data_IF_730088290657
#
_entry.id   IF_730088290657
#
_cell.length_a   1.000
_cell.length_b   1.000
_cell.length_c   1.000
_cell.angle_alpha   90.00
_cell.angle_beta   90.00
_cell.angle_gamma   90.00
#
_symmetry.space_group_name_H-M   'P 1'
#
loop_
_entity.id
_entity.type
_entity.pdbx_description
1 polymer ?
#
# COMPACT_ATOMS: atom_id res chain seq x y z
N UNK A 1 -6.02 -4.91 7.28
CA UNK A 1 -6.29 -6.45 6.66
C UNK A 1 -6.96 -6.25 5.38
N UNK A 2 -6.08 -6.36 4.51
CA UNK A 2 -6.11 -6.45 2.98
C UNK A 2 -7.02 -7.77 2.38
N UNK A 3 -7.47 -7.74 1.50
CA UNK A 3 -7.79 -9.04 0.78
C UNK A 3 -6.63 -9.50 0.14
N UNK A 4 -6.14 -10.61 -0.35
CA UNK A 4 -5.70 -11.12 -1.74
C UNK A 4 -5.99 -10.79 -2.82
N UNK A 5 -6.01 -9.95 -3.57
CA UNK A 5 -6.64 -9.52 -4.74
C UNK A 5 -6.99 -7.94 -4.50
N UNK A 6 -7.24 -7.82 -3.26
CA UNK A 6 -7.57 -6.18 -3.05
C UNK A 6 -7.40 -5.47 -4.06
N UNK A 7 -8.23 -4.51 -5.07
CA UNK A 7 -7.81 -3.60 -5.68
C UNK A 7 -8.46 -2.07 -4.71
N UNK A 8 -6.97 -1.37 -4.68
CA UNK A 8 -7.15 -0.13 -4.58
C UNK A 8 -7.02 0.56 -5.42
N UNK A 9 -7.44 2.04 -5.17
CA UNK A 9 -6.81 3.22 -5.71
C UNK A 9 -5.81 3.94 -4.77
N UNK A 10 -4.78 4.44 -5.58
CA UNK A 10 -3.71 4.78 -5.03
C UNK A 10 -3.98 6.21 -3.71
N UNK A 11 -5.11 6.93 -4.26
CA UNK A 11 -5.32 8.31 -3.28
C UNK A 11 -5.95 7.98 -2.09
N UNK A 12 -7.04 6.44 -2.49
CA UNK A 12 -7.63 5.90 -1.27
C UNK A 12 -6.19 5.20 0.10
N UNK A 13 -5.50 4.80 -0.12
CA UNK A 13 -3.92 4.48 0.22
C UNK A 13 -3.40 5.62 1.24
N UNK A 14 -2.98 6.59 0.00
CA UNK A 14 -2.13 8.29 0.73
C UNK A 14 -3.17 8.36 1.91
N UNK A 15 -4.28 8.59 1.53
CA UNK A 15 -5.25 9.30 2.73
C UNK A 15 -5.39 8.12 3.56
N UNK A 16 -5.16 6.67 3.54
CA UNK A 16 -4.98 6.20 5.35
C UNK A 16 -3.62 6.37 5.65
N UNK A 17 -2.62 6.35 4.68
CA UNK A 17 -1.28 6.94 5.51
C UNK A 17 -1.00 8.01 6.53
N UNK A 18 -2.23 9.41 5.60
CA UNK A 18 -2.34 10.35 6.26
C UNK A 18 -3.26 9.95 7.65
N UNK A 19 -4.13 9.15 7.66
CA UNK A 19 -5.02 9.28 8.74
C UNK A 19 -4.04 8.67 10.23
N UNK A 20 -3.34 7.08 9.68
CA UNK A 20 -2.77 6.68 10.65
C UNK A 20 -1.33 7.40 10.74
N UNK A 21 -1.02 8.48 9.84
CA UNK A 21 0.42 9.35 10.60
C UNK A 21 1.08 8.63 10.10
N UNK A 22 1.68 7.68 9.40
CA UNK A 22 2.49 6.99 7.93
C UNK A 22 3.35 8.12 7.36
N UNK A 23 2.78 9.37 7.38
CA UNK A 23 2.99 10.39 6.11
C UNK A 23 3.74 11.45 7.15
N UNK A 24 5.46 11.98 7.31
CA UNK A 24 5.59 12.77 8.40
C UNK A 24 5.97 13.80 6.91
N UNK A 25 5.55 15.20 7.19
CA UNK A 25 5.98 16.47 6.63
C UNK A 25 7.21 16.88 7.19
N UNK A 26 8.13 17.21 6.16
CA UNK A 26 9.13 18.04 6.94
C UNK A 26 9.11 19.68 7.49
N UNK A 27 9.44 20.07 8.45
CA UNK A 27 8.95 21.52 8.15
C UNK A 27 9.71 22.13 7.30
N UNK A 28 10.84 21.99 6.85
CA UNK A 28 11.16 22.44 5.53
C UNK A 28 10.93 21.96 4.43
N UNK A 29 9.79 21.29 4.31
CA UNK A 29 9.42 21.11 3.28
C UNK A 29 8.47 21.59 2.64
N UNK A 30 7.98 22.03 1.40
CA UNK A 30 6.93 22.72 0.63
C UNK A 30 5.89 22.25 0.16
N UNK A 31 6.12 20.43 -0.18
CA UNK A 31 5.49 19.88 -0.46
C UNK A 31 3.99 19.49 0.25
N UNK A 32 2.72 19.06 0.11
CA UNK A 32 2.05 18.86 0.37
C UNK A 32 2.08 17.26 1.07
N UNK A 33 1.30 17.05 2.36
CA UNK A 33 1.29 15.46 2.62
C UNK A 33 0.90 14.33 1.73
N UNK A 34 -0.35 15.07 0.69
CA UNK A 34 -0.53 13.95 -0.52
C UNK A 34 0.81 13.99 -1.37
N UNK A 35 1.72 14.91 -1.84
CA UNK A 35 2.72 14.96 -2.59
C UNK A 35 3.74 13.97 -2.37
N UNK A 36 3.91 13.42 -1.28
CA UNK A 36 4.74 13.06 -0.19
C UNK A 36 4.56 11.57 -0.10
N UNK A 37 3.01 11.72 0.48
CA UNK A 37 2.27 9.65 0.04
C UNK A 37 2.15 9.64 -1.79
N UNK A 38 2.07 10.25 -2.69
CA UNK A 38 2.24 10.12 -3.87
C UNK A 38 3.57 9.64 -4.14
N UNK A 39 4.45 10.40 -3.89
CA UNK A 39 6.00 10.00 -3.61
C UNK A 39 6.34 8.70 -3.15
N UNK A 40 6.05 8.29 -2.05
CA UNK A 40 5.86 7.12 -1.23
C UNK A 40 5.43 5.59 -2.18
N UNK A 41 4.00 6.38 -2.36
CA UNK A 41 3.81 5.40 -3.11
C UNK A 41 4.41 5.00 -4.30
N UNK A 42 4.60 5.91 -5.57
CA UNK A 42 5.71 5.40 -6.54
C UNK A 42 6.78 4.94 -6.22
N UNK A 43 7.44 4.88 -5.18
CA UNK A 43 8.44 4.56 -4.92
C UNK A 43 8.20 3.06 -4.39
N UNK A 44 7.18 2.67 -3.15
CA UNK A 44 6.98 1.10 -3.44
C UNK A 44 6.47 0.57 -4.63
N UNK A 45 5.60 1.14 -5.77
CA UNK A 45 5.09 0.70 -6.67
C UNK A 45 6.38 0.10 -7.65
N UNK A 46 7.28 1.18 -7.32
CA UNK A 46 8.75 1.33 -8.94
C UNK A 46 9.47 -0.44 -7.72
N UNK A 47 9.70 -0.77 -6.57
CA UNK A 47 10.07 -2.04 -5.76
C UNK A 47 9.17 -2.82 -6.12
N UNK A 48 8.06 -3.08 -6.61
CA UNK A 48 7.18 -3.89 -6.81
C UNK A 48 6.38 -4.88 -5.75
N UNK A 49 5.93 -3.37 -4.71
CA UNK A 49 5.23 -3.55 -4.14
C UNK A 49 3.73 -3.87 -4.17
N UNK A 50 3.83 -2.75 -5.05
CA UNK A 50 1.76 -2.90 -5.72
C UNK A 50 2.44 -3.24 -7.34
N UNK A 51 1.35 -4.27 -7.80
CA UNK A 51 1.29 -4.48 -9.59
C UNK A 51 -0.43 -3.90 -9.51
N UNK A 52 -0.43 -3.22 -10.60
CA UNK A 52 -1.50 -2.99 -11.49
C UNK A 52 -2.08 -4.12 -11.77
N UNK A 53 -3.59 -4.00 -11.43
CA UNK A 53 -4.16 -4.97 -11.38
C UNK A 53 -5.04 -5.75 -13.00
N UNK A 54 -4.08 -4.64 -14.24
CA UNK A 54 -4.47 -4.79 -15.65
C UNK A 54 -5.23 -4.86 -16.01
N UNK A 55 -6.65 -4.72 -15.13
CA UNK A 55 -7.90 -3.98 -16.46
C UNK A 55 -8.31 -2.82 -15.41
N UNK A 56 -7.62 -2.14 -14.80
CA UNK A 56 -7.65 -0.48 -14.72
C UNK A 56 -6.60 -0.16 -14.24
N UNK A 57 -6.07 0.98 -15.21
CA UNK A 57 -4.24 1.21 -14.75
C UNK A 57 -3.92 2.08 -13.37
N UNK A 58 -5.40 2.03 -12.91
CA UNK A 58 -5.43 3.28 -11.83
C UNK A 58 -5.63 2.42 -10.30
N UNK A 59 -5.65 0.64 -10.88
CA UNK A 59 -6.13 0.14 -9.75
C UNK A 59 -4.99 -0.44 -9.24
N UNK A 60 -4.46 -1.25 -8.05
CA UNK A 60 -3.12 -1.72 -7.45
C UNK A 60 -4.03 -2.81 -6.58
N UNK A 61 -2.65 -4.03 -7.28
CA UNK A 61 -3.22 -4.82 -6.08
C UNK A 61 -1.89 -5.38 -4.93
N UNK A 62 -1.74 -5.54 -3.70
CA UNK A 62 -0.70 -6.15 -3.06
C UNK A 62 -0.36 -7.40 -3.34
N UNK A 63 1.56 -7.93 -3.32
CA UNK A 63 1.58 -9.12 -3.58
C UNK A 63 1.46 -9.93 -2.27
N UNK A 64 1.20 -11.21 -2.32
CA UNK A 64 1.05 -12.19 -1.36
C UNK A 64 2.76 -12.54 -0.81
N UNK A 65 3.56 -11.88 -1.07
CA UNK A 65 4.80 -11.35 -0.74
C UNK A 65 4.91 -11.00 0.14
N UNK A 66 4.39 -9.60 -0.07
CA UNK A 66 4.26 -8.35 0.80
C UNK A 66 3.22 -8.99 2.15
N UNK A 67 2.45 -9.91 2.08
CA UNK A 67 1.78 -10.50 3.00
C UNK A 67 2.70 -11.16 3.83
N UNK A 68 3.75 -11.96 3.19
CA UNK A 68 4.57 -12.64 4.17
C UNK A 68 5.81 -11.94 4.59
N UNK A 69 6.38 -10.91 4.04
CA UNK A 69 6.57 -10.28 4.83
C UNK A 69 6.35 -9.48 5.93
N UNK A 70 5.14 -8.76 5.67
CA UNK A 70 4.42 -8.44 6.77
C UNK A 70 4.09 -9.51 8.13
N UNK A 71 3.39 -10.83 7.80
CA UNK A 71 3.72 -11.78 8.95
C UNK A 71 4.99 -11.80 9.11
N UNK A 72 6.01 -12.20 8.67
CA UNK A 72 7.27 -12.46 9.38
C UNK A 72 7.67 -10.98 10.29
N UNK A 73 7.40 -10.00 9.89
CA UNK A 73 8.01 -8.14 10.37
C UNK A 73 6.88 -8.05 11.55
N UNK A 74 5.55 -8.65 11.91
CA UNK A 74 4.77 -8.10 12.61
C UNK A 74 4.87 -9.29 13.78
N UNK A 75 5.45 -10.43 13.60
CA UNK A 75 5.59 -11.61 14.07
C UNK A 75 4.14 -12.51 14.58
N UNK A 76 3.61 -12.99 12.93
CA UNK A 76 2.44 -13.32 12.81
C UNK A 76 1.20 -12.74 13.36
N UNK A 77 0.80 -11.57 13.58
CA UNK A 77 -0.14 -10.49 14.08
C UNK A 77 -0.92 -9.84 12.67
N UNK A 78 0.24 -9.82 11.88
CA UNK A 78 -0.71 -9.35 10.57
C UNK A 78 -0.55 -10.74 9.41
N UNK A 79 -2.07 -10.82 9.04
CA UNK A 79 -2.97 -11.49 8.17
C UNK A 79 -3.24 -11.36 6.93
N UNK A 80 -3.09 -11.77 5.47
CA UNK A 80 -3.83 -11.40 4.90
C UNK A 80 -4.88 -12.44 4.34
N UNK A 81 -5.80 -11.72 3.87
CA UNK A 81 -7.00 -12.92 3.83
C UNK A 81 -6.64 -13.72 2.08
N UNK A 82 -5.93 -14.59 2.37
CA UNK A 82 -6.66 -15.49 1.00
C UNK A 82 -7.72 -15.65 0.78
N UNK A 83 -8.35 -15.80 -0.52
CA UNK A 83 -9.67 -15.60 -0.42
C UNK A 83 -9.65 -17.23 -1.40
N UNK A 84 -9.26 -17.81 -1.07
CA UNK A 84 -9.61 -19.37 -1.14
C UNK A 84 -11.34 -20.11 -1.22
N UNK A 85 -11.53 -19.39 -2.31
CA UNK A 85 -13.01 -19.89 -2.45
C UNK A 85 -12.95 -20.98 -3.98
N UNK A 86 -13.13 -22.57 -3.04
CA UNK A 86 -12.92 -23.38 -4.39
C UNK A 86 -14.52 -23.66 -4.80
#
# INVERSE_FOLDING_TARGET
>A
MFRNDYEFDSKTLVLLWMAEGLIQQPIADNRTMEDLGDDNFCELLSRSFFQSSGIDEFRFVMHDLICDLARVASGEICFCLEDNWK
#
